data_IF_426351611113
#
_entry.id   IF_426351611113
#
_cell.length_a   1.000
_cell.length_b   1.000
_cell.length_c   1.000
_cell.angle_alpha   90.00
_cell.angle_beta   90.00
_cell.angle_gamma   90.00
#
_symmetry.space_group_name_H-M   'P 1'
#
loop_
_entity.id
_entity.type
_entity.pdbx_description
1 polymer ?
#
# COMPACT_ATOMS: atom_id res chain seq x y z
N UNK A 1 -21.11 -14.32 -3.64
CA UNK A 1 -20.58 -14.55 -2.80
C UNK A 1 -19.87 -13.32 -2.82
N UNK A 2 -19.84 -12.77 -1.88
CA UNK A 2 -18.86 -11.47 -1.46
C UNK A 2 -17.43 -12.01 -0.73
N UNK A 3 -16.99 -12.22 -1.44
CA UNK A 3 -14.92 -12.93 -1.23
C UNK A 3 -14.39 -11.42 -0.08
N UNK A 4 -14.86 -11.01 1.11
CA UNK A 4 -14.11 -10.26 1.47
C UNK A 4 -12.63 -10.13 2.51
N UNK A 5 -11.59 -10.62 1.72
CA UNK A 5 -10.65 -11.84 2.91
C UNK A 5 -9.58 -10.67 2.97
N UNK A 6 -9.75 -10.19 4.30
CA UNK A 6 -8.41 -8.97 4.74
C UNK A 6 -7.02 -9.59 4.41
N UNK A 7 -6.32 -9.17 3.71
CA UNK A 7 -5.21 -9.43 3.42
C UNK A 7 -4.95 -10.19 2.14
N UNK A 8 -6.15 -10.63 1.28
CA UNK A 8 -5.86 -10.46 -0.14
C UNK A 8 -5.48 -10.06 -1.02
N UNK A 9 -5.20 -8.62 -0.49
CA UNK A 9 -4.63 -7.49 -1.61
C UNK A 9 -2.82 -7.66 -2.22
N UNK A 10 -2.23 -7.81 -1.09
CA UNK A 10 -0.78 -7.97 -1.12
C UNK A 10 -0.21 -9.64 -2.21
N UNK A 11 -0.92 -10.36 -2.03
CA UNK A 11 -0.89 -11.38 -2.93
C UNK A 11 -1.44 -11.48 -4.21
N UNK A 12 -2.64 -10.46 -4.44
CA UNK A 12 -3.27 -10.36 -5.81
C UNK A 12 -2.16 -9.19 -6.15
N UNK A 13 -1.87 -8.51 -5.86
CA UNK A 13 -0.74 -7.29 -6.52
C UNK A 13 0.44 -8.08 -6.78
N UNK A 14 0.69 -9.09 -6.24
CA UNK A 14 2.09 -9.68 -7.01
C UNK A 14 1.73 -10.68 -7.90
N UNK A 15 0.44 -10.87 -7.63
CA UNK A 15 0.26 -11.83 -9.07
C UNK A 15 -0.07 -10.91 -10.24
N UNK A 16 -1.18 -10.49 -9.92
CA UNK A 16 -1.34 -9.27 -11.25
C UNK A 16 -0.57 -8.37 -12.01
N UNK A 17 0.97 -8.16 -11.21
CA UNK A 17 1.86 -7.88 -11.80
C UNK A 17 2.97 -8.46 -12.27
N UNK A 18 3.03 -9.77 -11.95
CA UNK A 18 3.02 -11.22 -13.11
C UNK A 18 2.72 -11.05 -13.89
N UNK A 19 1.40 -10.99 -14.22
CA UNK A 19 0.57 -11.46 -15.58
C UNK A 19 0.24 -10.50 -16.44
N UNK A 20 0.22 -9.03 -15.99
CA UNK A 20 0.57 -7.48 -16.80
C UNK A 20 1.53 -6.78 -16.78
N UNK A 21 3.07 -7.41 -16.98
CA UNK A 21 4.16 -6.79 -16.78
C UNK A 21 4.38 -5.53 -17.27
N UNK A 22 3.55 -5.04 -18.69
CA UNK A 22 3.84 -3.81 -19.27
C UNK A 22 3.21 -3.21 -18.47
N UNK A 23 2.20 -2.93 -17.29
CA UNK A 23 1.36 -2.52 -16.61
C UNK A 23 2.30 -2.28 -15.67
N UNK A 24 2.18 -1.06 -14.97
CA UNK A 24 2.72 -0.42 -13.56
C UNK A 24 1.51 -0.62 -12.73
N UNK A 25 1.46 -1.49 -11.87
CA UNK A 25 0.09 -1.80 -10.60
C UNK A 25 0.57 -0.96 -9.58
N UNK A 26 -0.69 -0.07 -9.10
CA UNK A 26 -1.31 0.50 -7.87
C UNK A 26 -1.80 -0.26 -6.78
N UNK A 27 -1.63 -0.44 -5.56
CA UNK A 27 -2.60 -1.17 -4.72
C UNK A 27 -2.35 -0.04 -3.48
N UNK A 28 -3.52 0.35 -3.06
CA UNK A 28 -3.86 0.65 -2.27
C UNK A 28 -4.56 -0.16 -0.74
N UNK A 29 -3.76 -0.37 0.13
CA UNK A 29 -3.36 -1.33 1.39
C UNK A 29 -3.72 -0.28 2.45
N UNK A 30 -4.83 -0.89 3.34
CA UNK A 30 -4.72 -1.03 5.05
C UNK A 30 -3.23 -1.32 5.85
N UNK A 31 -2.84 -0.97 6.83
CA UNK A 31 -2.22 -1.50 7.44
C UNK A 31 -2.47 -2.81 8.26
N UNK A 32 -3.53 -3.05 8.38
CA UNK A 32 -3.67 -4.12 9.15
C UNK A 32 -4.28 -5.31 7.69
N UNK A 33 -4.52 -4.93 6.74
CA UNK A 33 -4.46 -5.56 5.79
C UNK A 33 -3.09 -6.42 5.50
N UNK A 34 -2.03 -5.03 5.22
CA UNK A 34 -0.76 -5.70 4.61
C UNK A 34 -0.10 -6.64 5.46
N UNK A 35 -0.34 -6.68 7.00
CA UNK A 35 0.43 -7.17 8.00
C UNK A 35 -0.12 -9.02 7.68
N UNK A 36 -1.38 -9.40 7.56
CA UNK A 36 -1.74 -10.70 7.12
C UNK A 36 -1.23 -11.58 6.28
N UNK A 37 -0.46 -10.66 5.23
CA UNK A 37 0.26 -10.94 4.07
C UNK A 37 1.33 -10.53 3.55
N UNK A 38 2.47 -9.74 4.29
CA UNK A 38 3.47 -8.96 4.13
C UNK A 38 4.43 -9.87 3.45
N UNK A 39 4.51 -11.50 4.02
CA UNK A 39 5.08 -12.00 3.51
C UNK A 39 5.54 -12.50 2.03
N UNK A 40 4.43 -12.00 1.38
CA UNK A 40 4.46 -12.11 -0.23
C UNK A 40 5.38 -10.75 -0.68
N UNK A 41 5.81 -9.79 0.08
CA UNK A 41 6.71 -8.86 -0.60
C UNK A 41 8.27 -9.26 -0.94
N UNK A 42 9.24 -10.41 -0.19
CA UNK A 42 10.13 -10.85 -0.99
C UNK A 42 9.50 -11.39 -2.17
N UNK A 43 8.87 -11.97 -2.36
CA UNK A 43 8.54 -12.59 -3.56
C UNK A 43 8.01 -11.41 -4.88
N UNK A 44 7.61 -10.47 -4.41
CA UNK A 44 7.42 -9.22 -5.40
C UNK A 44 8.95 -8.91 -5.82
N UNK A 45 10.21 -8.16 -4.78
CA UNK A 45 11.20 -7.95 -4.96
C UNK A 45 12.26 -9.11 -5.63
N UNK A 46 11.66 -10.19 -5.36
CA UNK A 46 12.70 -11.65 -6.29
C UNK A 46 11.75 -11.17 -7.71
N UNK A 47 11.12 -10.98 -8.15
CA UNK A 47 10.19 -10.73 -9.22
C UNK A 47 10.31 -9.64 -10.08
N UNK A 48 11.68 -8.85 -9.14
CA UNK A 48 12.04 -7.86 -9.97
C UNK A 48 10.35 -6.37 -10.29
N UNK A 49 9.65 -6.47 -9.07
CA UNK A 49 8.08 -6.01 -9.44
C UNK A 49 8.42 -4.54 -9.61
N UNK A 50 7.35 -3.53 -10.07
CA UNK A 50 7.57 -2.24 -10.02
C UNK A 50 6.42 -1.51 -9.32
N UNK A 51 6.03 -2.13 -8.55
CA UNK A 51 4.31 -2.10 -8.23
C UNK A 51 4.79 -0.47 -7.11
N UNK A 52 3.28 -0.20 -6.91
CA UNK A 52 3.54 1.38 -6.03
C UNK A 52 2.49 1.09 -5.34
N UNK A 53 2.78 0.90 -4.04
CA UNK A 53 2.05 0.40 -2.93
C UNK A 53 1.74 1.27 -2.26
N UNK A 54 0.43 2.25 -1.88
CA UNK A 54 0.25 2.96 -0.80
C UNK A 54 -0.31 1.98 0.72
N UNK A 55 0.14 2.03 1.07
CA UNK A 55 0.03 2.11 3.05
C UNK A 55 -0.50 3.07 3.62
N UNK A 56 -2.18 2.54 4.21
CA UNK A 56 -2.50 3.24 4.01
C UNK A 56 -2.75 3.03 6.06
N UNK A 57 -1.75 3.87 6.91
CA UNK A 57 -1.59 3.51 7.98
C UNK A 57 -2.75 4.62 9.26
N UNK A 58 -3.68 4.17 9.73
CA UNK A 58 -4.14 5.09 10.68
C UNK A 58 -4.07 4.53 11.82
N UNK A 59 -2.95 3.61 12.09
CA UNK A 59 -2.69 3.52 13.74
C UNK A 59 -3.70 2.05 14.26
N UNK A 60 -4.78 2.02 13.18
CA UNK A 60 -5.93 0.56 13.77
C UNK A 60 -5.74 -0.29 13.90
N UNK A 61 -4.24 -0.73 13.61
CA UNK A 61 -3.51 -2.26 13.41
C UNK A 61 -2.09 -1.85 13.99
N UNK A 62 -1.65 -1.62 15.17
CA UNK A 62 -0.50 -1.68 15.22
C UNK A 62 0.62 -1.73 14.38
N UNK A 63 1.05 -1.36 13.51
CA UNK A 63 2.22 -1.60 12.80
C UNK A 63 3.80 -1.33 13.43
N UNK A 64 3.50 -0.52 14.01
CA UNK A 64 4.75 -0.10 15.18
C UNK A 64 5.83 -0.41 15.47
N UNK A 65 6.17 -1.49 15.25
CA UNK A 65 7.54 -2.25 15.90
C UNK A 65 8.28 -2.89 14.53
N UNK A 66 7.97 -3.12 13.66
CA UNK A 66 8.71 -3.81 12.10
C UNK A 66 9.14 -2.39 11.06
N UNK A 67 8.93 -1.54 10.99
CA UNK A 67 8.99 -0.70 9.78
C UNK A 67 9.34 0.63 10.75
N UNK A 68 10.92 0.29 11.02
CA UNK A 68 11.59 1.84 11.74
C UNK A 68 12.59 2.18 10.38
N UNK A 69 12.11 3.98 10.08
CA UNK A 69 13.11 4.50 8.94
C UNK A 69 12.78 4.23 7.63
N UNK A 70 11.84 5.13 7.00
CA UNK A 70 11.49 4.90 5.37
C UNK A 70 11.30 6.38 5.32
N UNK A 71 11.56 6.80 4.12
CA UNK A 71 12.06 8.00 3.60
C UNK A 71 10.55 8.44 3.05
N UNK A 72 9.55 7.80 2.96
CA UNK A 72 8.42 7.73 2.45
C UNK A 72 7.05 8.02 3.51
N UNK A 73 7.37 8.38 4.31
CA UNK A 73 6.30 8.76 5.64
C UNK A 73 5.81 9.97 4.60
N UNK A 74 4.24 9.96 5.00
CA UNK A 74 3.65 11.24 4.21
C UNK A 74 2.51 11.62 5.45
N UNK A 75 2.73 12.58 5.46
CA UNK A 75 1.60 13.16 6.46
C UNK A 75 0.76 14.54 6.42
N UNK A 76 1.23 14.58 5.26
CA UNK A 76 0.16 15.77 4.53
C UNK A 76 0.35 15.79 2.54
N UNK A 77 -0.53 16.61 2.31
CA UNK A 77 -0.51 16.93 0.61
C UNK A 77 0.57 16.65 -0.04
N UNK A 78 1.36 17.89 0.64
CA UNK A 78 2.92 18.39 -0.44
C UNK A 78 3.94 16.74 -0.14
N UNK A 79 3.65 16.14 1.00
CA UNK A 79 4.60 15.09 0.64
C UNK A 79 4.38 13.88 -0.14
N UNK A 80 2.73 13.60 -0.11
CA UNK A 80 2.44 12.93 -0.83
C UNK A 80 2.60 12.98 -1.97
N UNK A 81 2.46 14.38 -2.99
CA UNK A 81 2.93 14.41 -4.20
C UNK A 81 4.51 14.33 -4.52
N UNK A 82 5.25 14.70 -3.69
CA UNK A 82 6.54 14.65 -3.58
C UNK A 82 6.91 12.99 -4.13
N UNK A 83 6.41 12.12 -3.14
CA UNK A 83 6.12 10.52 -2.86
C UNK A 83 5.46 10.05 -4.82
N UNK A 84 4.95 10.54 -5.03
CA UNK A 84 3.89 10.07 -6.27
C UNK A 84 5.06 10.37 -7.58
N UNK A 85 5.81 11.49 -7.31
CA UNK A 85 6.96 11.92 -8.34
C UNK A 85 7.71 11.50 -8.10
N UNK A 86 8.18 10.65 -7.15
CA UNK A 86 9.32 10.20 -6.84
C UNK A 86 9.10 8.57 -7.43
N UNK A 87 7.86 8.28 -7.23
CA UNK A 87 8.17 6.72 -7.37
C UNK A 87 7.48 6.93 -8.86
N UNK A 88 6.68 7.95 -9.51
CA UNK A 88 6.22 7.93 -11.18
C UNK A 88 7.88 8.51 -11.88
N UNK A 89 8.55 8.92 -11.79
CA UNK A 89 9.74 9.37 -11.79
C UNK A 89 11.16 8.49 -11.68
N UNK A 90 11.58 9.15 -10.76
CA UNK A 90 13.16 8.90 -10.50
C UNK A 90 13.41 7.01 -10.35
N UNK A 91 11.95 6.79 -9.51
CA UNK A 91 12.13 5.05 -8.76
C UNK A 91 10.63 4.05 -9.68
N UNK A 92 10.77 4.76 -11.12
CA UNK A 92 9.29 4.02 -12.12
C UNK A 92 9.71 2.79 -12.30
N UNK A 93 11.41 2.24 -11.80
CA UNK A 93 12.03 0.89 -12.65
C UNK A 93 11.54 -0.30 -10.77
N UNK A 94 10.74 0.42 -9.50
CA UNK A 94 11.46 0.30 -8.26
C UNK A 94 9.78 0.19 -7.51
N UNK A 95 10.03 -1.32 -7.07
CA UNK A 95 8.87 -1.69 -5.75
C UNK A 95 9.14 -0.31 -4.99
N UNK A 96 7.75 0.12 -4.80
CA UNK A 96 7.24 1.52 -4.36
C UNK A 96 6.40 1.28 -2.87
N UNK A 97 6.91 1.37 -1.88
CA UNK A 97 6.08 2.22 -0.44
C UNK A 97 5.89 2.98 -0.24
N UNK A 98 4.44 3.74 -0.29
CA UNK A 98 4.18 4.96 0.02
C UNK A 98 3.55 4.73 1.30
N UNK A 99 3.70 5.53 2.71
CA UNK A 99 3.19 5.05 3.37
C UNK A 99 2.53 6.55 3.67
N UNK A 100 1.52 6.62 3.78
CA UNK A 100 0.12 7.70 4.03
C UNK A 100 -0.28 7.28 5.72
N UNK A 101 0.26 8.87 6.53
CA UNK A 101 -0.33 8.50 7.77
C UNK A 101 -1.69 9.78 7.53
N UNK A 102 -2.58 8.90 8.31
CA UNK A 102 -3.66 9.38 8.16
C UNK A 102 -4.47 9.36 9.89
N UNK A 103 -5.57 10.33 10.38
CA UNK A 103 -5.80 10.01 11.65
C UNK A 103 -7.29 8.66 11.49
N UNK A 104 -7.22 8.22 12.63
CA UNK A 104 -7.87 6.58 12.82
C UNK A 104 -9.76 6.74 12.36
N UNK A 105 -9.84 7.95 12.42
CA UNK A 105 -11.25 8.11 12.34
C UNK A 105 -11.49 9.42 11.29
N UNK A 106 -10.58 9.38 10.34
CA UNK A 106 -10.30 9.94 9.02
C UNK A 106 -10.70 8.66 7.99
N UNK A 107 -12.04 8.83 7.74
CA UNK A 107 -12.52 8.03 6.59
C UNK A 107 -13.62 8.80 5.72
N UNK A 108 -14.05 8.06 4.58
CA UNK A 108 -14.79 8.40 3.41
C UNK A 108 -16.68 8.27 4.44
N UNK A 109 -17.42 9.29 4.22
CA UNK A 109 -18.78 9.39 4.91
C UNK A 109 -19.54 8.37 4.21
N UNK A 110 -19.32 7.94 3.16
CA UNK A 110 -20.17 6.77 2.64
C UNK A 110 -19.53 5.22 3.39
N UNK A 111 -18.57 5.11 4.22
CA UNK A 111 -18.01 4.46 4.54
C UNK A 111 -18.57 4.28 6.12
N UNK A 112 -19.05 5.15 6.45
CA UNK A 112 -19.69 5.09 7.88
C UNK A 112 -21.05 5.48 7.48
N UNK A 113 -21.52 5.47 6.70
CA UNK A 113 -23.14 5.41 6.49
C UNK A 113 -23.60 3.88 5.71
N UNK A 114 -22.86 2.77 5.26
CA UNK A 114 -22.85 1.83 4.37
C UNK A 114 -22.74 0.83 5.97
N UNK A 115 -21.96 1.30 6.75
CA UNK A 115 -21.46 0.50 8.23
C UNK A 115 -22.33 0.31 9.49
N UNK A 116 -23.11 1.55 9.25
CA UNK A 116 -24.37 1.83 10.51
C UNK A 116 -25.46 0.66 9.79
#
# INVERSE_FOLDING_TARGET
>A
MQHGSIGWSVGATLGYAQAVPEKREIACISDGSFQVTAQDVPAMLRCEQKSIIFLINNGGYTIEVEIHDRPYHVCCEEELIKAIEKATGAMKDCLCFIEVIVHKDDTSKELLEWGC
#
